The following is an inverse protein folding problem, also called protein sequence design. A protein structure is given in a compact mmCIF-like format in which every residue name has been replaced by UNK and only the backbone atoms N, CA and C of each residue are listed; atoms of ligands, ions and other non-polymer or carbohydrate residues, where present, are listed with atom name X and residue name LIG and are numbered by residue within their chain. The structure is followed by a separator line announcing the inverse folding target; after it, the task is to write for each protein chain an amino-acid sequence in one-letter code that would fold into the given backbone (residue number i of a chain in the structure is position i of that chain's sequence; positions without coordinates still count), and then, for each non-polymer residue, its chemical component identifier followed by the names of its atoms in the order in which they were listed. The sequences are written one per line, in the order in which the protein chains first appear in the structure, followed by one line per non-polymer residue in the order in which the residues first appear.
data_IF_177432511590
#
_entry.id   IF_177432511590
#
_cell.length_a   1.000
_cell.length_b   1.000
_cell.length_c   1.000
_cell.angle_alpha   90.00
_cell.angle_beta   90.00
_cell.angle_gamma   90.00
#
_symmetry.space_group_name_H-M   'P 1'
#
loop_
_entity.id
_entity.type
_entity.pdbx_description
1 polymer ?
#
# COMPACT_ATOMS: atom_id res chain seq x y z
N UNK A 1 43.80 6.70 6.13
CA UNK A 1 42.94 7.26 6.18
C UNK A 1 41.71 8.04 4.78
N UNK A 2 40.93 7.47 5.00
CA UNK A 2 39.82 8.23 4.21
C UNK A 2 38.19 8.33 4.77
N UNK A 3 37.48 9.33 4.51
CA UNK A 3 36.56 9.90 5.11
C UNK A 3 35.43 9.13 4.33
N UNK A 4 34.98 8.26 4.90
CA UNK A 4 33.50 7.71 4.87
C UNK A 4 32.65 8.76 4.99
N UNK A 5 31.79 9.99 4.29
CA UNK A 5 31.18 10.82 4.46
C UNK A 5 29.87 9.79 4.66
N UNK A 6 29.21 10.22 5.48
CA UNK A 6 27.86 9.70 5.90
C UNK A 6 26.57 10.33 5.36
N UNK A 7 26.17 9.53 4.65
CA UNK A 7 24.98 9.90 3.69
C UNK A 7 23.82 9.85 4.75
N UNK A 8 23.60 11.30 5.08
CA UNK A 8 22.25 11.70 5.70
C UNK A 8 21.00 11.89 4.58
N UNK A 9 20.42 10.25 5.10
CA UNK A 9 19.05 9.63 4.31
C UNK A 9 17.96 10.63 4.98
N UNK A 10 17.74 11.40 4.15
CA UNK A 10 16.17 12.62 4.91
C UNK A 10 15.02 10.89 4.93
N UNK A 11 14.80 11.01 5.99
CA UNK A 11 13.89 9.77 6.93
C UNK A 11 13.00 11.52 6.49
N UNK A 12 11.50 10.66 5.34
CA UNK A 12 11.03 11.07 4.62
C UNK A 12 9.49 10.47 5.45
N UNK A 13 9.36 10.72 6.58
CA UNK A 13 8.30 10.03 7.23
C UNK A 13 6.97 10.92 7.11
N UNK A 14 6.79 10.67 5.51
CA UNK A 14 5.84 11.33 5.15
C UNK A 14 4.54 10.12 4.77
N UNK A 15 4.18 9.38 6.09
CA UNK A 15 3.65 7.83 5.84
C UNK A 15 2.73 8.28 6.63
N UNK A 16 1.92 9.37 7.11
CA UNK A 16 0.68 9.51 7.58
C UNK A 16 -0.39 9.72 6.61
N UNK A 17 -0.74 8.81 5.62
CA UNK A 17 -2.15 8.71 4.59
C UNK A 17 -2.55 7.62 5.43
N UNK A 18 -3.67 8.03 6.06
CA UNK A 18 -5.06 7.44 6.47
C UNK A 18 -5.12 5.87 6.41
N UNK A 19 -5.02 4.51 6.62
CA UNK A 19 -4.67 3.27 5.92
C UNK A 19 -5.42 3.36 5.61
N UNK A 20 -5.83 3.34 4.36
CA UNK A 20 -7.45 2.64 3.73
C UNK A 20 -7.30 1.35 3.50
N UNK A 21 -7.03 0.56 4.64
CA UNK A 21 -7.07 -0.45 4.58
C UNK A 21 -8.41 -1.12 5.36
N UNK A 22 -9.13 -1.37 4.35
CA UNK A 22 -10.17 -2.34 4.93
C UNK A 22 -10.31 -3.84 4.79
N UNK A 23 -10.15 -4.40 6.31
CA UNK A 23 -10.57 -5.59 6.98
C UNK A 23 -11.56 -6.19 6.23
N UNK A 24 -11.23 -7.35 5.06
CA UNK A 24 -12.61 -8.15 5.14
C UNK A 24 -12.87 -9.26 5.66
N UNK A 25 -11.59 -10.10 6.44
CA UNK A 25 -11.11 -10.94 7.21
C UNK A 25 -10.00 -10.79 7.72
N UNK A 26 -10.26 -12.07 8.62
CA UNK A 26 -8.79 -11.88 10.01
C UNK A 26 -7.30 -11.97 9.19
N UNK A 27 -7.41 -12.53 7.68
CA UNK A 27 -6.05 -12.63 7.11
C UNK A 27 -6.11 -11.97 5.35
N UNK A 28 -6.58 -11.43 5.33
CA UNK A 28 -8.12 -11.26 4.31
C UNK A 28 -7.62 -9.12 4.01
N UNK A 29 -6.93 -8.76 3.46
CA UNK A 29 -7.08 -7.23 3.41
C UNK A 29 -7.08 -6.81 2.48
N UNK A 30 -7.61 -5.49 2.30
CA UNK A 30 -7.76 -4.29 0.96
C UNK A 30 -6.74 -3.03 1.55
N UNK A 31 -5.98 -2.78 0.41
CA UNK A 31 -5.52 -1.46 0.22
C UNK A 31 -5.91 -0.43 -0.87
N UNK A 32 -6.41 1.21 -0.49
CA UNK A 32 -6.42 1.52 -1.70
C UNK A 32 -5.02 2.20 -2.50
N UNK A 33 -4.77 1.86 -3.51
CA UNK A 33 -3.70 2.17 -4.48
C UNK A 33 -3.70 3.42 -5.18
N UNK A 34 -4.77 4.01 -5.45
CA UNK A 34 -5.16 5.30 -5.49
C UNK A 34 -6.16 6.08 -4.94
N UNK A 35 -5.98 7.48 -4.90
CA UNK A 35 -7.20 8.49 -4.12
C UNK A 35 -8.53 7.96 -4.94
N UNK A 36 -8.63 7.99 -6.05
CA UNK A 36 -9.67 7.75 -6.95
C UNK A 36 -9.56 6.91 -8.12
N UNK A 37 -11.13 6.81 -8.69
CA UNK A 37 -10.49 6.34 -10.05
C UNK A 37 -10.45 6.90 -11.58
N UNK A 38 -9.85 8.01 -10.93
CA UNK A 38 -9.45 8.79 -12.49
C UNK A 38 -7.76 9.50 -11.80
N UNK A 39 -7.16 8.53 -10.91
CA UNK A 39 -5.84 8.49 -10.27
C UNK A 39 -5.50 7.62 -10.85
N UNK A 40 -3.94 7.44 -11.55
CA UNK A 40 -3.12 6.12 -11.50
C UNK A 40 -2.61 5.88 -10.19
N UNK A 41 -3.02 4.26 -10.49
CA UNK A 41 -2.25 3.74 -9.02
C UNK A 41 -0.58 3.83 -8.73
N UNK A 42 -0.62 3.54 -7.65
CA UNK A 42 0.62 3.35 -6.92
C UNK A 42 0.45 2.34 -6.07
N UNK A 43 0.96 0.83 -7.25
CA UNK A 43 1.33 -0.65 -6.58
C UNK A 43 2.58 -0.56 -5.57
N UNK A 44 3.13 -0.07 -6.27
CA UNK A 44 4.43 0.06 -5.27
C UNK A 44 4.27 0.70 -4.08
N UNK A 45 3.77 1.43 -3.50
CA UNK A 45 3.42 1.85 -2.16
C UNK A 45 2.77 1.07 -2.24
N UNK A 46 1.77 0.89 -2.63
CA UNK A 46 0.56 -0.69 -2.01
C UNK A 46 1.16 -1.77 -1.79
N UNK A 47 2.23 -2.28 -2.19
CA UNK A 47 3.31 -3.41 -2.03
C UNK A 47 3.62 -3.22 -0.71
N UNK A 48 4.37 -2.10 -0.56
CA UNK A 48 5.22 -1.65 0.75
C UNK A 48 4.36 -1.69 2.01
N UNK A 49 2.68 -1.47 1.73
CA UNK A 49 1.84 -0.92 2.88
C UNK A 49 1.50 -2.26 2.60
N UNK A 50 1.22 -3.41 1.87
CA UNK A 50 0.74 -4.99 2.27
C UNK A 50 2.13 -5.75 3.37
N UNK A 51 3.40 -5.67 2.70
CA UNK A 51 4.69 -5.71 3.35
C UNK A 51 4.36 -5.20 5.01
N UNK A 52 4.46 -4.11 5.31
CA UNK A 52 4.32 -3.58 6.40
C UNK A 52 2.81 -4.03 7.24
N UNK A 53 1.89 -4.62 7.16
CA UNK A 53 0.90 -4.87 7.23
C UNK A 53 1.07 -6.49 7.83
N UNK A 54 1.60 -7.01 7.05
CA UNK A 54 2.08 -8.70 7.17
C UNK A 54 3.49 -8.44 7.87
N UNK A 55 3.70 -7.33 8.17
CA UNK A 55 5.30 -7.16 9.10
C UNK A 55 6.17 -8.39 8.66
N UNK A 56 6.56 -9.43 9.89
CA UNK A 56 7.04 -10.51 9.86
C UNK A 56 6.91 -11.52 9.00
N UNK A 57 5.62 -11.63 8.23
CA UNK A 57 4.70 -12.76 6.92
C UNK A 57 5.09 -12.52 6.28
N UNK A 58 4.88 -13.04 5.39
CA UNK A 58 4.83 -12.70 3.61
C UNK A 58 3.61 -12.49 3.41
N UNK A 59 3.79 -11.60 2.20
CA UNK A 59 2.28 -11.33 1.71
C UNK A 59 2.25 -12.03 0.30
N UNK A 60 1.06 -12.69 0.49
CA UNK A 60 0.37 -13.76 -0.16
C UNK A 60 -0.86 -13.75 -0.97
N UNK A 61 -0.82 -14.11 -2.52
CA UNK A 61 -2.29 -14.05 -3.29
C UNK A 61 -2.31 -12.76 -3.20
N UNK A 62 -1.60 -11.94 -3.57
CA UNK A 62 -1.96 -10.51 -3.91
C UNK A 62 -2.40 -9.98 -5.46
N UNK A 63 -3.79 -9.47 -5.15
CA UNK A 63 -4.66 -9.38 -6.48
C UNK A 63 -4.72 -7.86 -6.65
N UNK A 64 -4.22 -6.85 -7.92
CA UNK A 64 -4.46 -5.57 -8.34
C UNK A 64 -5.85 -5.37 -8.73
N UNK A 65 -6.68 -4.50 -8.60
CA UNK A 65 -8.17 -3.85 -8.34
C UNK A 65 -7.98 -2.62 -9.15
N UNK A 66 -9.47 -3.03 -9.81
CA UNK A 66 -9.61 -1.73 -11.01
C UNK A 66 -10.54 -1.20 -10.25
N UNK A 67 -10.95 0.33 -10.31
CA UNK A 67 -12.22 0.98 -10.00
C UNK A 67 -13.20 0.34 -10.42
N UNK A 68 -14.44 0.10 -9.89
CA UNK A 68 -15.83 -0.33 -10.61
C UNK A 68 -16.18 0.61 -11.09
N UNK A 69 -15.82 1.56 -11.79
CA UNK A 69 -17.05 3.19 -12.03
C UNK A 69 -18.03 3.46 -11.95
N UNK A 70 -18.46 3.25 -10.74
CA UNK A 70 -19.43 3.37 -10.08
C UNK A 70 -20.26 4.70 -9.45
N UNK A 71 -18.94 5.90 -10.13
CA UNK A 71 -19.40 7.09 -9.88
C UNK A 71 -19.33 7.33 -8.33
N UNK A 72 -19.02 6.34 -6.84
CA UNK A 72 -18.53 6.17 -5.83
C UNK A 72 -17.64 7.26 -5.86
N UNK A 73 -17.11 8.11 -4.32
CA UNK A 73 -16.01 9.08 -4.33
C UNK A 73 -14.96 8.11 -3.32
N UNK A 74 -15.24 7.03 -3.15
CA UNK A 74 -14.42 5.85 -2.39
C UNK A 74 -14.23 4.60 -3.85
N UNK A 75 -14.44 4.95 -4.88
CA UNK A 75 -14.03 4.44 -5.86
C UNK A 75 -12.59 4.55 -6.80
N UNK A 76 -12.01 3.63 -6.86
CA UNK A 76 -10.20 3.85 -6.35
C UNK A 76 -10.02 2.08 -7.28
N UNK A 77 -8.52 2.42 -7.53
CA UNK A 77 -7.84 1.28 -7.48
C UNK A 77 -7.36 0.76 -5.73
N UNK A 78 -7.78 -0.55 -6.07
CA UNK A 78 -7.42 -0.96 -4.54
C UNK A 78 -6.15 -2.75 -4.80
N UNK A 79 -6.02 -2.89 -3.82
CA UNK A 79 -5.05 -4.54 -4.03
C UNK A 79 -5.44 -5.37 -2.58
N UNK A 80 -5.76 -6.25 -3.00
CA UNK A 80 -6.46 -7.58 -1.76
C UNK A 80 -5.08 -8.17 -1.99
N UNK A 81 -4.77 -8.53 -0.81
CA UNK A 81 -3.62 -9.68 -0.10
C UNK A 81 -3.89 -10.36 1.38
N UNK A 82 -3.41 -11.12 1.32
CA UNK A 82 -3.29 -11.85 2.81
C UNK A 82 -1.52 -11.90 3.30
N UNK A 83 -1.98 -12.51 4.60
CA UNK A 83 -0.42 -12.53 5.44
C UNK A 83 -0.18 -13.97 5.66
N UNK A 84 0.74 -14.48 5.34
CA UNK A 84 1.42 -16.09 5.49
C UNK A 84 2.89 -16.05 6.17
#
# INVERSE_FOLDING_TARGET
MKKILFAIFPLVLAGCASSGIDIVDRNNFGVKCSENANTPPNWEMCMKTAQSTCGGQSVINASQHAPTGSGNPDDAYFMTFQCH
#
